data_IF_371541384978
#
_entry.id   IF_371541384978
#
_cell.length_a   1.000
_cell.length_b   1.000
_cell.length_c   1.000
_cell.angle_alpha   90.00
_cell.angle_beta   90.00
_cell.angle_gamma   90.00
#
_symmetry.space_group_name_H-M   'P 1'
#
loop_
_entity.id
_entity.type
_entity.pdbx_description
1 polymer ?
#
# COMPACT_ATOMS: atom_id res chain seq x y z
N UNK A 1 39.20 27.95 -41.50
CA UNK A 1 37.93 27.96 -40.51
C UNK A 1 37.34 26.62 -39.96
N UNK A 2 37.93 26.56 -38.93
CA UNK A 2 37.44 25.22 -38.41
C UNK A 2 36.79 25.13 -37.30
N UNK A 3 35.84 24.30 -37.53
CA UNK A 3 34.39 24.47 -36.52
C UNK A 3 34.46 23.65 -35.32
N UNK A 4 34.50 23.77 -34.09
CA UNK A 4 34.60 23.13 -33.19
C UNK A 4 33.68 21.94 -32.66
N UNK A 5 34.02 20.48 -32.85
CA UNK A 5 33.21 19.54 -32.39
C UNK A 5 32.43 19.64 -30.79
N UNK A 6 31.17 19.60 -30.55
CA UNK A 6 30.85 19.34 -29.38
C UNK A 6 30.91 18.15 -28.84
N UNK A 7 31.07 17.88 -27.76
CA UNK A 7 31.08 16.58 -27.09
C UNK A 7 30.08 16.07 -26.80
N UNK A 8 29.80 14.70 -26.80
CA UNK A 8 28.62 13.79 -26.63
C UNK A 8 28.58 13.40 -25.64
N UNK A 9 27.25 13.77 -24.88
CA UNK A 9 26.53 13.92 -23.82
C UNK A 9 26.65 11.88 -23.44
N UNK A 10 27.43 12.03 -22.37
CA UNK A 10 27.64 10.57 -21.85
C UNK A 10 26.09 10.23 -21.21
N UNK A 11 25.52 9.55 -21.79
CA UNK A 11 24.12 8.50 -20.58
C UNK A 11 24.34 7.76 -19.47
N UNK A 12 24.59 8.41 -18.55
CA UNK A 12 25.24 7.44 -17.59
C UNK A 12 24.56 6.39 -17.46
N UNK A 13 24.51 4.95 -17.74
CA UNK A 13 23.35 3.67 -17.62
C UNK A 13 23.49 3.54 -16.11
N UNK A 14 22.23 3.72 -15.46
CA UNK A 14 21.90 3.80 -14.27
C UNK A 14 22.33 1.86 -14.36
N UNK A 15 23.70 1.36 -13.45
CA UNK A 15 23.79 -0.28 -13.35
C UNK A 15 22.42 -0.67 -12.78
N UNK A 16 22.06 -1.71 -13.26
CA UNK A 16 21.12 -2.59 -12.69
C UNK A 16 21.96 -3.24 -11.49
N UNK A 17 20.87 -3.52 -10.42
CA UNK A 17 22.04 -3.52 -9.13
C UNK A 17 21.35 -5.12 -8.92
N UNK A 18 22.28 -5.97 -8.73
CA UNK A 18 21.81 -7.54 -9.06
C UNK A 18 21.47 -7.99 -7.37
N UNK A 19 20.47 -8.48 -7.29
CA UNK A 19 19.28 -8.84 -6.24
C UNK A 19 20.36 -9.37 -4.95
N UNK A 20 21.50 -9.78 -4.81
CA UNK A 20 22.37 -9.74 -3.73
C UNK A 20 23.18 -8.19 -3.14
N UNK A 21 23.44 -7.54 -3.91
CA UNK A 21 23.87 -6.01 -4.00
C UNK A 21 22.66 -5.47 -3.41
N UNK A 22 21.58 -5.33 -3.75
CA UNK A 22 20.27 -4.51 -2.97
C UNK A 22 20.03 -5.48 -1.66
N UNK A 23 20.50 -6.40 -1.48
CA UNK A 23 19.54 -7.08 0.10
C UNK A 23 21.01 -6.76 0.08
N UNK A 24 22.12 -6.48 0.83
CA UNK A 24 23.47 -6.51 1.05
C UNK A 24 23.21 -4.97 1.61
N UNK A 25 22.90 -3.40 0.41
CA UNK A 25 22.31 -2.19 0.72
C UNK A 25 21.38 -2.13 1.56
N UNK A 26 19.89 -2.82 1.33
CA UNK A 26 19.14 -2.54 2.72
C UNK A 26 19.41 -3.40 4.16
N UNK A 27 20.26 -4.18 4.34
CA UNK A 27 20.48 -4.59 5.64
C UNK A 27 21.42 -3.53 6.30
N UNK A 28 22.29 -2.66 5.50
CA UNK A 28 23.52 -1.94 6.01
C UNK A 28 22.91 -1.12 5.92
N UNK A 29 21.31 -0.69 5.30
CA UNK A 29 20.58 0.66 6.06
C UNK A 29 19.56 0.53 7.36
N UNK A 30 19.57 -0.65 7.49
CA UNK A 30 18.81 -1.31 8.72
C UNK A 30 19.32 -1.13 9.42
N UNK A 31 20.56 -1.62 9.70
CA UNK A 31 21.77 -1.62 10.75
C UNK A 31 22.12 0.31 11.09
N UNK A 32 22.26 0.81 10.18
CA UNK A 32 22.88 2.02 9.97
C UNK A 32 21.76 2.86 11.22
N UNK A 33 20.51 3.16 10.54
CA UNK A 33 19.49 3.17 11.27
C UNK A 33 19.23 3.14 13.20
N UNK A 34 19.41 1.83 13.36
CA UNK A 34 19.40 0.87 14.44
C UNK A 34 19.89 1.78 15.08
N UNK A 35 21.62 1.57 14.71
CA UNK A 35 22.76 1.69 15.28
C UNK A 35 22.75 4.27 15.88
N UNK A 36 22.11 4.65 14.66
CA UNK A 36 21.45 6.42 15.11
C UNK A 36 20.78 6.48 16.20
N UNK A 37 19.60 5.54 16.21
CA UNK A 37 18.89 5.62 17.47
C UNK A 37 19.46 5.19 18.60
N UNK A 38 20.35 4.04 18.26
CA UNK A 38 21.13 3.58 19.55
C UNK A 38 22.32 4.86 20.19
N UNK A 39 22.69 5.14 19.35
CA UNK A 39 23.60 6.07 19.90
C UNK A 39 22.95 7.60 20.35
N UNK A 40 21.87 7.77 20.10
CA UNK A 40 20.89 9.15 20.41
C UNK A 40 20.21 8.37 21.70
N UNK A 41 20.50 7.34 22.84
CA UNK A 41 19.71 6.92 23.58
C UNK A 41 18.68 6.06 23.92
N UNK A 42 18.18 5.47 22.49
CA UNK A 42 17.26 4.87 22.35
C UNK A 42 17.55 3.35 22.50
N UNK A 43 16.41 2.60 23.05
CA UNK A 43 16.63 0.61 23.70
C UNK A 43 16.76 0.41 22.42
N UNK A 44 18.08 -0.88 22.21
CA UNK A 44 18.39 -1.46 21.45
C UNK A 44 16.98 -2.45 20.72
N UNK A 45 16.48 -3.25 21.76
CA UNK A 45 15.61 -4.14 21.72
C UNK A 45 14.41 -4.00 20.71
N UNK A 46 13.76 -2.41 21.05
CA UNK A 46 13.23 -1.75 21.27
C UNK A 46 12.82 -0.90 19.08
N UNK A 47 14.45 -0.26 19.43
CA UNK A 47 14.48 -0.25 18.08
C UNK A 47 15.24 -0.60 16.98
N UNK A 48 15.59 -1.95 17.08
CA UNK A 48 15.49 -3.34 15.92
C UNK A 48 14.02 -3.54 15.30
N UNK A 49 13.05 -3.70 16.46
CA UNK A 49 11.38 -3.81 15.93
C UNK A 49 11.62 -2.32 15.25
N UNK A 50 11.03 -1.60 16.06
CA UNK A 50 10.38 -0.67 15.12
C UNK A 50 10.75 0.20 13.54
N UNK A 51 12.16 0.04 13.47
CA UNK A 51 12.91 0.44 12.29
C UNK A 51 12.91 -1.18 11.32
N UNK A 52 12.74 -2.43 12.15
CA UNK A 52 12.29 -3.30 10.70
C UNK A 52 10.97 -3.13 10.35
N UNK A 53 10.18 -3.07 11.80
CA UNK A 53 8.08 -2.76 10.99
C UNK A 53 8.39 -1.70 10.02
N UNK A 54 9.13 -0.16 10.02
CA UNK A 54 9.14 0.63 9.31
C UNK A 54 9.42 0.43 8.00
N UNK A 55 10.54 -0.19 8.15
CA UNK A 55 11.58 -0.94 6.83
C UNK A 55 10.26 -1.65 5.82
N UNK A 56 10.05 -2.66 6.64
CA UNK A 56 9.38 -3.40 6.06
C UNK A 56 7.97 -2.79 5.37
N UNK A 57 7.49 -2.12 6.01
CA UNK A 57 6.29 -1.33 5.69
C UNK A 57 6.54 -0.44 4.55
N UNK A 58 7.49 0.31 4.30
CA UNK A 58 7.93 1.23 3.42
C UNK A 58 8.37 0.53 2.45
N UNK A 59 8.97 -0.90 2.30
CA UNK A 59 9.26 -1.61 0.91
C UNK A 59 8.16 -2.41 0.79
N UNK A 60 6.83 -2.61 1.68
CA UNK A 60 5.36 -3.87 0.59
C UNK A 60 4.78 -2.51 0.33
N UNK A 61 4.76 -1.05 1.02
CA UNK A 61 3.91 -0.09 0.24
C UNK A 61 4.13 0.69 -1.14
N UNK A 62 5.95 0.18 -1.80
CA UNK A 62 6.39 0.59 -2.57
C UNK A 62 6.10 -0.03 -3.80
N UNK A 63 5.69 -1.52 -3.24
CA UNK A 63 5.85 -2.63 -4.39
C UNK A 63 3.94 -3.11 -4.40
N UNK A 64 2.92 -2.51 -3.69
CA UNK A 64 1.74 -2.67 -3.90
C UNK A 64 1.28 -1.00 -4.80
N UNK A 65 2.64 -0.43 -4.75
CA UNK A 65 2.31 0.86 -5.69
C UNK A 65 2.36 0.35 -6.92
N UNK A 66 3.64 -0.09 -7.32
CA UNK A 66 4.02 -0.65 -8.66
C UNK A 66 2.93 -1.80 -8.89
N UNK A 67 2.32 -2.44 -8.53
CA UNK A 67 1.36 -3.97 -8.74
C UNK A 67 -0.29 -2.96 -9.39
N UNK A 68 -0.13 -2.10 -8.60
CA UNK A 68 -1.90 -1.16 -8.62
C UNK A 68 -1.43 -0.39 -10.23
N UNK A 69 -0.28 -0.01 -10.55
CA UNK A 69 0.35 0.73 -11.41
C UNK A 69 0.19 -0.24 -12.86
N UNK A 70 0.53 -1.21 -12.56
CA UNK A 70 0.38 -2.54 -13.42
C UNK A 70 -1.04 -3.00 -14.35
N UNK A 71 -1.73 -2.54 -12.93
CA UNK A 71 -3.72 -2.55 -13.40
C UNK A 71 -4.33 -1.19 -13.58
N UNK A 72 -3.60 -0.09 -14.36
CA UNK A 72 -4.23 1.05 -14.15
C UNK A 72 -4.83 1.74 -12.91
N UNK A 73 -4.86 0.89 -11.58
CA UNK A 73 -5.02 1.80 -10.39
C UNK A 73 -3.92 2.73 -9.82
N UNK A 74 -4.39 3.73 -9.28
CA UNK A 74 -4.06 4.39 -7.92
C UNK A 74 -4.25 4.05 -6.82
N UNK A 75 -3.36 4.12 -5.38
CA UNK A 75 -4.08 3.62 -4.26
C UNK A 75 -5.13 4.21 -3.68
N UNK A 76 -5.12 5.14 -4.12
CA UNK A 76 -6.78 6.02 -3.90
C UNK A 76 -7.68 5.25 -4.41
N UNK A 77 -7.75 4.67 -5.50
CA UNK A 77 -8.64 3.72 -6.12
C UNK A 77 -8.88 2.47 -5.59
N UNK A 78 -7.76 1.98 -5.74
CA UNK A 78 -7.52 0.59 -4.84
C UNK A 78 -8.43 0.74 -3.63
N UNK A 79 -8.20 1.94 -2.69
CA UNK A 79 -8.86 2.27 -1.18
C UNK A 79 -10.10 2.07 -1.33
N UNK A 80 -10.95 2.55 -2.55
CA UNK A 80 -12.27 2.98 -2.64
C UNK A 80 -12.56 1.07 -3.13
N UNK A 81 -11.85 0.63 -3.58
CA UNK A 81 -12.35 -1.21 -4.70
C UNK A 81 -12.52 -1.89 -2.91
N UNK A 82 -10.89 -1.61 -2.20
CA UNK A 82 -11.31 -2.52 -1.10
C UNK A 82 -12.05 -2.58 -0.07
N UNK A 83 -12.87 -0.84 0.36
CA UNK A 83 -14.00 -0.30 0.71
C UNK A 83 -15.41 -1.21 0.81
N UNK A 84 -15.34 -1.03 -0.41
CA UNK A 84 -16.70 -1.69 -1.54
C UNK A 84 -16.72 -3.60 -1.02
N UNK A 85 -15.33 -3.90 -1.66
CA UNK A 85 -15.61 -5.09 -1.37
C UNK A 85 -15.08 -5.61 0.26
N UNK A 86 -15.56 -4.89 1.28
CA UNK A 86 -15.16 -4.83 2.35
C UNK A 86 -16.64 -4.93 2.92
N UNK A 87 -17.71 -3.89 2.75
CA UNK A 87 -18.96 -4.05 3.12
C UNK A 87 -19.59 -5.18 2.22
N UNK A 88 -19.90 -5.81 2.83
CA UNK A 88 -20.42 -7.12 2.27
C UNK A 88 -21.43 -6.66 1.21
N UNK A 89 -21.91 -7.60 0.16
CA UNK A 89 -22.57 -7.17 -1.61
C UNK A 89 -23.53 -6.61 -1.61
N UNK A 90 -24.20 -6.82 -0.32
CA UNK A 90 -25.29 -6.23 0.50
C UNK A 90 -25.21 -4.43 0.56
N UNK A 91 -24.29 -4.13 1.10
CA UNK A 91 -23.81 -2.92 1.74
C UNK A 91 -23.06 -1.81 1.09
N UNK A 92 -24.53 -1.08 -0.23
CA UNK A 92 -23.95 -0.09 -0.80
C UNK A 92 -23.50 1.22 0.21
N UNK A 93 -22.23 1.81 -0.24
CA UNK A 93 -21.87 2.89 0.81
C UNK A 93 -21.61 4.23 0.00
N UNK A 94 -22.16 5.13 0.62
CA UNK A 94 -22.37 6.63 0.14
C UNK A 94 -20.74 7.22 -0.35
N UNK A 95 -20.76 8.42 -1.04
CA UNK A 95 -19.32 9.30 -1.35
C UNK A 95 -19.12 9.49 -0.28
N UNK A 96 -19.75 10.11 0.77
CA UNK A 96 -19.57 10.46 2.48
C UNK A 96 -18.70 9.53 3.02
N UNK A 97 -19.15 8.31 3.02
CA UNK A 97 -18.40 7.08 3.79
C UNK A 97 -17.67 6.83 3.43
N UNK A 98 -17.35 6.39 2.10
CA UNK A 98 -15.95 6.51 1.23
C UNK A 98 -14.95 7.57 1.24
N UNK A 99 -15.15 9.18 1.95
CA UNK A 99 -14.31 9.75 1.83
C UNK A 99 -14.03 9.90 3.42
N UNK A 100 -14.71 9.60 4.49
CA UNK A 100 -13.93 9.22 5.87
C UNK A 100 -13.74 8.01 6.16
N UNK A 101 -13.90 7.31 5.46
CA UNK A 101 -13.05 5.36 5.39
C UNK A 101 -11.76 6.23 5.16
N UNK A 102 -11.47 6.52 4.25
CA UNK A 102 -10.25 6.69 2.91
C UNK A 102 -9.28 8.05 3.45
N UNK A 103 -10.13 9.07 4.71
CA UNK A 103 -9.74 10.08 4.85
C UNK A 103 -9.44 11.23 4.09
N UNK A 104 -10.19 11.32 3.12
CA UNK A 104 -10.08 12.56 2.37
C UNK A 104 -10.90 13.53 1.75
N UNK A 105 -10.81 14.54 1.23
CA UNK A 105 -11.92 15.71 1.19
C UNK A 105 -13.20 14.90 0.23
N UNK A 106 -14.34 15.25 0.93
CA UNK A 106 -15.35 14.93 -0.03
C UNK A 106 -15.41 15.33 -2.02
N UNK A 107 -14.48 16.77 -2.09
CA UNK A 107 -14.49 16.83 -3.48
C UNK A 107 -13.38 15.73 -4.25
N UNK A 108 -12.32 15.31 -3.20
CA UNK A 108 -11.33 14.20 -4.25
C UNK A 108 -12.03 13.02 -4.70
N UNK A 109 -12.60 12.30 -3.31
CA UNK A 109 -13.96 11.64 -3.38
C UNK A 109 -14.59 11.67 -4.82
N UNK A 110 -15.22 12.50 -4.96
CA UNK A 110 -16.15 13.01 -5.81
C UNK A 110 -15.17 12.54 -7.46
N UNK A 111 -14.70 13.34 -7.43
CA UNK A 111 -13.56 13.16 -8.50
C UNK A 111 -12.77 11.26 -9.09
N UNK A 112 -12.60 10.98 -7.69
CA UNK A 112 -11.74 9.54 -7.64
C UNK A 112 -13.40 8.98 -8.11
N UNK A 113 -14.08 9.15 -7.58
CA UNK A 113 -15.59 7.94 -8.27
C UNK A 113 -16.07 8.76 -9.32
N UNK A 114 -15.76 9.44 -10.12
CA UNK A 114 -16.01 9.68 -11.80
C UNK A 114 -15.37 9.06 -12.17
N UNK A 115 -13.48 9.17 -12.37
CA UNK A 115 -12.91 8.02 -13.31
C UNK A 115 -13.35 6.90 -12.92
N UNK A 116 -14.00 6.31 -11.61
CA UNK A 116 -13.58 5.13 -11.26
C UNK A 116 -15.07 4.51 -12.34
N UNK A 117 -16.58 5.44 -12.40
CA UNK A 117 -17.22 5.39 -12.62
C UNK A 117 -17.19 5.16 -14.28
N UNK A 118 -16.34 6.07 -14.86
CA UNK A 118 -16.10 6.24 -16.47
C UNK A 118 -15.49 5.27 -16.94
N UNK A 119 -14.54 4.05 -15.80
CA UNK A 119 -13.74 2.77 -16.33
C UNK A 119 -14.76 1.62 -15.92
N UNK A 120 -15.94 2.19 -15.42
CA UNK A 120 -17.00 1.28 -15.18
C UNK A 120 -16.53 -0.05 -14.58
N UNK A 121 -15.43 0.86 -13.31
CA UNK A 121 -15.11 -0.19 -12.02
C UNK A 121 -16.33 -0.23 -10.76
N UNK A 122 -17.30 1.29 -11.11
CA UNK A 122 -18.09 1.18 -9.76
C UNK A 122 -19.46 1.51 -10.74
N UNK A 123 -20.75 1.07 -10.18
CA UNK A 123 -21.92 1.77 -10.11
C UNK A 123 -22.34 2.73 -9.42
N UNK A 124 -23.37 3.66 -9.81
CA UNK A 124 -24.21 4.54 -8.57
C UNK A 124 -25.32 4.25 -9.17
N UNK A 125 -26.52 4.10 -7.75
CA UNK A 125 -27.76 4.38 -8.13
C UNK A 125 -28.29 5.47 -7.00
N UNK A 126 -29.26 5.72 -6.81
CA UNK A 126 -30.42 6.35 -5.88
C UNK A 126 -30.40 5.28 -5.12
N UNK A 127 -30.28 6.09 -3.62
CA UNK A 127 -31.34 5.01 -2.49
C UNK A 127 -32.54 4.55 -2.40
N UNK A 128 -33.16 3.40 -2.65
CA UNK A 128 -34.17 3.47 -2.42
C UNK A 128 -35.39 3.84 -1.31
N UNK A 129 -34.90 4.02 -0.11
CA UNK A 129 -35.02 4.72 1.17
C UNK A 129 -35.01 6.31 0.93
N UNK A 130 -34.02 7.09 0.28
CA UNK A 130 -33.75 8.32 -0.06
C UNK A 130 -33.14 9.08 -1.37
N UNK A 131 -33.89 9.52 -2.08
CA UNK A 131 -33.87 9.72 -3.49
C UNK A 131 -32.56 10.87 -3.72
N UNK A 132 -32.25 11.62 -2.33
CA UNK A 132 -31.51 12.58 -2.25
C UNK A 132 -29.73 12.06 -2.15
N UNK A 133 -29.71 10.44 -1.82
CA UNK A 133 -28.61 10.15 -1.78
C UNK A 133 -28.59 9.16 -2.38
N UNK A 134 -26.85 8.89 -3.59
CA UNK A 134 -26.38 8.15 -3.93
C UNK A 134 -25.18 7.24 -3.29
N UNK A 135 -26.00 5.56 -3.68
CA UNK A 135 -24.88 4.45 -3.26
C UNK A 135 -24.31 4.37 -4.26
N UNK A 136 -22.72 3.87 -3.80
CA UNK A 136 -21.69 3.20 -5.02
C UNK A 136 -21.66 1.96 -4.29
N UNK A 137 -21.85 1.03 -5.70
CA UNK A 137 -21.33 -0.19 -5.86
C UNK A 137 -20.54 -0.63 -6.24
N UNK A 138 -19.83 -1.95 -6.44
CA UNK A 138 -18.33 -2.37 -7.47
C UNK A 138 -19.55 -3.06 -8.56
N UNK A 139 -18.86 -2.78 -9.86
CA UNK A 139 -19.58 -3.68 -11.02
C UNK A 139 -18.91 -4.77 -11.14
N UNK A 140 -19.24 -6.02 -12.14
CA UNK A 140 -18.59 -6.79 -12.30
C UNK A 140 -17.11 -6.68 -13.09
N UNK A 141 -16.51 -5.69 -13.44
CA UNK A 141 -15.43 -5.08 -13.94
C UNK A 141 -14.73 -4.67 -12.67
N UNK A 142 -15.09 -3.99 -11.68
CA UNK A 142 -14.39 -3.52 -10.42
C UNK A 142 -14.45 -4.66 -9.58
N UNK A 143 -14.90 -5.92 -9.80
CA UNK A 143 -14.85 -6.60 -8.54
C UNK A 143 -13.86 -7.76 -9.37
N UNK A 144 -13.75 -7.82 -10.45
CA UNK A 144 -12.72 -8.98 -11.47
C UNK A 144 -11.55 -7.88 -11.39
N UNK A 145 -11.22 -6.60 -11.43
CA UNK A 145 -10.45 -5.80 -10.87
C UNK A 145 -9.55 -6.02 -9.58
N UNK A 146 -10.50 -5.87 -8.73
CA UNK A 146 -10.34 -6.06 -7.63
C UNK A 146 -9.81 -7.59 -6.53
N UNK A 147 -10.24 -8.48 -7.56
CA UNK A 147 -9.74 -10.43 -7.42
C UNK A 147 -8.30 -10.02 -8.16
N UNK A 148 -7.94 -9.74 -9.41
CA UNK A 148 -6.66 -9.22 -9.90
C UNK A 148 -5.55 -8.75 -8.93
N UNK A 149 -6.01 -7.51 -8.26
CA UNK A 149 -5.38 -7.07 -7.61
C UNK A 149 -4.63 -7.93 -6.27
N UNK A 150 -5.72 -8.41 -5.93
CA UNK A 150 -5.71 -9.49 -4.53
C UNK A 150 -4.58 -10.39 -5.03
N UNK A 151 -4.79 -11.24 -6.02
CA UNK A 151 -4.44 -12.31 -6.65
C UNK A 151 -2.50 -12.37 -7.03
N UNK A 152 -2.43 -11.15 -6.99
CA UNK A 152 -1.42 -10.35 -7.54
C UNK A 152 -0.46 -9.72 -6.30
N UNK A 153 -1.01 -9.17 -5.28
CA UNK A 153 -0.65 -9.28 -4.10
C UNK A 153 -0.22 -10.35 -3.33
N UNK A 154 -0.95 -11.42 -3.63
CA UNK A 154 -0.64 -12.57 -2.50
C UNK A 154 0.34 -13.64 -3.03
N UNK A 155 0.48 -13.45 -3.97
CA UNK A 155 1.93 -13.98 -4.97
C UNK A 155 3.58 -13.53 -4.21
N UNK A 156 3.32 -12.32 -3.77
CA UNK A 156 4.10 -11.42 -3.56
C UNK A 156 4.60 -11.15 -2.02
N UNK A 157 3.43 -11.43 -1.12
CA UNK A 157 3.22 -11.53 0.19
C UNK A 157 3.72 -12.57 0.43
N UNK A 158 3.95 -14.05 -0.48
CA UNK A 158 4.32 -15.32 -0.23
C UNK A 158 5.73 -14.71 -0.54
N UNK A 159 6.30 -14.27 -1.90
CA UNK A 159 7.34 -14.29 -2.01
C UNK A 159 8.18 -13.51 -0.61
N UNK A 160 7.93 -12.70 -0.13
CA UNK A 160 8.32 -11.48 1.22
C UNK A 160 8.57 -12.54 2.42
N UNK A 161 7.84 -13.57 2.24
CA UNK A 161 7.40 -14.17 3.57
C UNK A 161 8.38 -16.02 3.19
N UNK A 162 8.76 -15.98 2.07
CA UNK A 162 9.67 -16.94 1.34
C UNK A 162 10.65 -17.64 2.85
N UNK A 163 11.18 -16.76 3.23
CA UNK A 163 12.49 -17.04 3.80
C UNK A 163 12.18 -17.49 5.70
N UNK A 164 10.81 -17.58 5.72
CA UNK A 164 9.97 -17.67 6.95
C UNK A 164 9.27 -19.36 6.79
N UNK A 165 9.82 -20.40 8.21
CA UNK A 165 9.11 -21.12 7.98
C UNK A 165 7.71 -21.05 8.22
N UNK A 166 7.00 -21.84 8.12
CA UNK A 166 5.17 -21.84 9.04
C UNK A 166 5.48 -21.22 10.33
N UNK A 167 5.84 -22.26 11.00
CA UNK A 167 5.90 -21.70 12.56
C UNK A 167 5.65 -20.26 12.87
N UNK A 168 7.61 -19.84 11.94
CA UNK A 168 8.28 -18.86 12.30
C UNK A 168 6.87 -17.54 12.49
N UNK A 169 5.91 -17.72 10.44
CA UNK A 169 5.25 -17.30 9.90
C UNK A 169 4.02 -16.90 10.87
N UNK A 170 3.26 -17.89 11.60
CA UNK A 170 2.37 -18.02 12.98
C UNK A 170 2.99 -17.26 13.88
N UNK A 171 4.37 -17.49 14.52
CA UNK A 171 4.76 -16.40 15.85
C UNK A 171 5.19 -15.50 15.64
N UNK A 172 5.30 -14.49 14.51
CA UNK A 172 5.65 -13.67 13.49
C UNK A 172 4.36 -12.87 14.16
N UNK A 173 3.10 -13.28 13.27
CA UNK A 173 1.38 -13.12 13.36
C UNK A 173 0.98 -12.31 14.70
N UNK A 174 1.27 -13.77 15.95
CA UNK A 174 0.79 -13.69 16.63
C UNK A 174 1.18 -12.14 17.63
N UNK A 175 2.89 -12.03 17.37
CA UNK A 175 3.34 -11.08 17.71
C UNK A 175 3.04 -9.82 17.42
N UNK A 176 2.78 -9.42 16.21
CA UNK A 176 2.33 -8.05 15.56
C UNK A 176 0.53 -7.85 15.93
N UNK A 177 -0.23 -9.22 15.99
CA UNK A 177 -1.26 -8.81 16.68
C UNK A 177 -1.74 -8.21 17.91
N UNK A 178 -0.05 -8.86 18.81
CA UNK A 178 -0.27 -8.17 19.99
C UNK A 178 0.10 -6.62 20.32
N UNK A 179 1.40 -6.62 19.66
CA UNK A 179 1.48 -4.94 19.16
C UNK A 179 0.27 -3.82 18.93
N UNK A 180 -0.76 -4.64 17.58
CA UNK A 180 -1.97 -3.80 17.06
C UNK A 180 -2.97 -3.80 18.50
N UNK A 181 -3.03 -5.22 19.13
CA UNK A 181 -4.12 -4.93 20.30
C UNK A 181 -3.58 -3.86 21.36
N UNK A 182 -2.29 -3.83 21.43
CA UNK A 182 -1.69 -2.83 22.78
C UNK A 182 -1.99 -1.01 22.06
N UNK A 183 -1.64 -0.69 21.02
CA UNK A 183 -1.79 0.56 20.17
C UNK A 183 -3.30 1.42 20.44
N UNK A 184 -4.27 0.29 20.40
CA UNK A 184 -6.03 0.71 20.69
C UNK A 184 -6.13 0.60 21.70
N UNK A 185 -5.19 0.25 22.88
CA UNK A 185 -5.59 0.83 24.29
C UNK A 185 -5.09 2.40 24.53
N UNK A 186 -6.03 3.08 25.39
CA UNK A 186 -5.89 4.38 26.02
C UNK A 186 -4.28 4.33 26.85
N UNK A 187 -3.41 5.21 26.45
CA UNK A 187 -2.37 5.27 27.37
C UNK A 187 -2.48 5.19 28.50
N UNK A 188 -2.28 4.13 29.94
CA UNK A 188 -2.54 4.23 30.77
C UNK A 188 -1.46 5.82 31.63
N UNK A 189 -2.16 6.69 31.56
CA UNK A 189 -1.40 8.00 31.89
C UNK A 189 -1.39 7.59 33.42
#
# INVERSE_FOLDING_TARGET
MTTPRSPAKRTSRSAVQTPERAAQSAEQEYRADVAAYVAAGGDESVQRVITAVHGLARKLDQWYTRQLADLDLSAGEWAVLSQLARSNQDQALTPSQLAEASSVAPSSMTHRLDRMAQRNLIARAADPGNRTRVLITLTDEGWQTFKAAVRESDMVESDVLGPLSRRQREDLGALLELLIKGLDQPAAG
#
